data_IF_391371983092
#
_entry.id   IF_391371983092
#
_cell.length_a   1.000
_cell.length_b   1.000
_cell.length_c   1.000
_cell.angle_alpha   90.00
_cell.angle_beta   90.00
_cell.angle_gamma   90.00
#
_symmetry.space_group_name_H-M   'P 1'
#
loop_
_entity.id
_entity.type
_entity.pdbx_description
1 polymer ?
#
# COMPACT_ATOMS: atom_id res chain seq x y z
N UNK A 1 0.26 4.28 -3.81
CA UNK A 1 1.87 3.68 -3.25
C UNK A 1 2.04 2.50 -4.92
N UNK A 2 0.86 1.70 -5.15
CA UNK A 2 0.96 1.09 -6.58
C UNK A 2 -0.23 1.78 -7.40
N UNK A 3 0.33 1.71 -8.78
CA UNK A 3 -0.93 1.48 -10.17
C UNK A 3 -2.37 1.31 -10.01
N UNK A 4 -3.02 0.03 -9.33
CA UNK A 4 -3.65 -0.55 -8.84
C UNK A 4 -3.98 -1.09 -7.52
N UNK A 5 -5.41 -0.89 -7.45
CA UNK A 5 -5.76 -1.49 -6.18
C UNK A 5 -5.85 -3.14 -5.51
N UNK A 6 -6.02 -3.60 -5.15
CA UNK A 6 -6.23 -5.30 -4.56
C UNK A 6 -6.75 -5.74 -6.00
N UNK A 7 -6.03 -6.22 -6.65
CA UNK A 7 -6.30 -7.48 -7.83
C UNK A 7 -7.34 -8.57 -7.58
N UNK A 8 -7.92 -9.22 -8.46
CA UNK A 8 -9.09 -10.40 -8.42
C UNK A 8 -7.27 -11.17 -8.35
N UNK A 9 -7.78 -12.36 -7.70
CA UNK A 9 -6.99 -13.83 -8.06
C UNK A 9 -7.67 -14.51 -9.42
N UNK A 10 -7.09 -14.78 -9.88
CA UNK A 10 -7.46 -15.29 -11.27
C UNK A 10 -7.71 -17.15 -10.74
N UNK A 11 -8.65 -17.22 -10.86
CA UNK A 11 -9.23 -18.94 -10.72
C UNK A 11 -8.33 -20.10 -11.02
N UNK A 12 -7.31 -20.00 -12.40
CA UNK A 12 -6.75 -20.85 -12.80
C UNK A 12 -5.25 -20.26 -12.21
N UNK A 13 -5.07 -19.23 -11.98
CA UNK A 13 -3.45 -19.30 -10.84
C UNK A 13 -3.60 -20.19 -10.08
N UNK A 14 -4.28 -20.73 -9.33
CA UNK A 14 -4.41 -21.62 -8.34
C UNK A 14 -3.64 -22.83 -7.61
N UNK A 15 -3.86 -23.58 -9.07
CA UNK A 15 -3.59 -24.57 -9.38
C UNK A 15 -1.89 -25.08 -9.72
N UNK A 16 -1.33 -23.49 -10.49
CA UNK A 16 -0.58 -23.65 -10.92
C UNK A 16 0.55 -22.41 -10.80
N UNK A 17 0.34 -21.48 -10.47
CA UNK A 17 0.89 -20.18 -10.48
C UNK A 17 0.16 -19.09 -11.71
N UNK A 18 1.09 -18.07 -11.46
CA UNK A 18 0.67 -17.23 -13.49
C UNK A 18 2.34 -16.21 -12.98
N UNK A 19 2.20 -15.83 -14.20
CA UNK A 19 3.16 -14.93 -14.67
C UNK A 19 2.55 -13.81 -15.64
N UNK A 20 2.52 -12.93 -14.47
CA UNK A 20 0.99 -11.59 -15.37
C UNK A 20 2.32 -10.62 -15.08
N UNK A 21 3.00 -10.23 -15.74
CA UNK A 21 3.74 -8.97 -16.16
C UNK A 21 3.11 -7.19 -15.88
N UNK A 22 1.81 -8.01 -16.51
CA UNK A 22 1.16 -6.26 -16.42
C UNK A 22 0.40 -5.32 -14.72
N UNK A 23 0.25 -6.71 -14.05
CA UNK A 23 0.02 -7.06 -13.04
C UNK A 23 0.80 -6.87 -12.29
N UNK A 24 2.23 -7.31 -12.46
CA UNK A 24 3.25 -6.71 -11.95
C UNK A 24 3.87 -5.72 -11.95
N UNK A 25 3.87 -4.92 -13.04
CA UNK A 25 4.18 -3.64 -13.24
C UNK A 25 3.66 -2.61 -12.59
N UNK A 26 2.13 -2.80 -12.79
CA UNK A 26 1.29 -1.43 -11.53
C UNK A 26 1.65 -1.93 -10.46
N UNK A 27 1.66 -2.82 -9.72
CA UNK A 27 1.97 -2.88 -8.49
C UNK A 27 3.19 -2.47 -7.84
N UNK A 28 4.35 -2.67 -8.46
CA UNK A 28 5.63 -2.17 -8.40
C UNK A 28 5.76 -0.71 -8.84
N UNK A 29 4.83 -0.09 -9.71
CA UNK A 29 5.44 1.06 -10.33
C UNK A 29 6.05 2.29 -9.57
N UNK A 30 5.69 2.51 -8.42
CA UNK A 30 6.12 3.60 -7.56
C UNK A 30 7.04 2.98 -6.37
N UNK A 31 6.97 2.14 -6.13
CA UNK A 31 7.98 1.22 -5.33
C UNK A 31 9.64 1.46 -5.59
N UNK A 32 10.08 0.82 -6.63
CA UNK A 32 11.32 0.56 -7.48
C UNK A 32 12.19 2.01 -7.31
N UNK A 33 11.98 2.79 -6.89
CA UNK A 33 12.90 3.86 -6.83
C UNK A 33 13.30 4.50 -5.78
N UNK A 34 12.85 4.07 -4.78
CA UNK A 34 13.14 3.56 -3.23
C UNK A 34 14.40 2.81 -3.12
N UNK A 35 14.24 1.21 -4.04
CA UNK A 35 14.85 0.15 -3.45
C UNK A 35 16.59 0.74 -4.17
N UNK A 36 16.21 1.21 -5.79
CA UNK A 36 17.38 1.53 -5.89
C UNK A 36 18.28 2.64 -5.73
N UNK A 37 17.55 3.57 -5.35
CA UNK A 37 18.66 4.94 -4.82
C UNK A 37 18.98 4.34 -2.68
N UNK A 38 18.37 3.62 -2.55
CA UNK A 38 18.38 3.72 -1.12
C UNK A 38 17.89 5.11 -0.17
N UNK A 39 17.13 5.37 -0.75
CA UNK A 39 15.96 6.78 -0.39
C UNK A 39 15.04 6.19 0.93
N UNK A 40 14.79 6.60 1.83
CA UNK A 40 13.13 6.15 2.79
C UNK A 40 12.34 6.25 2.03
N UNK A 41 11.61 5.78 2.18
CA UNK A 41 10.10 5.67 1.78
C UNK A 41 8.98 5.37 2.58
N UNK A 42 7.82 5.63 3.10
CA UNK A 42 6.51 5.04 3.79
C UNK A 42 5.46 5.01 2.97
N UNK A 43 4.68 3.83 2.83
CA UNK A 43 3.42 3.93 2.85
C UNK A 43 2.38 3.92 3.58
N UNK A 44 1.22 5.22 3.57
CA UNK A 44 0.23 4.90 4.55
C UNK A 44 -1.21 5.13 3.39
N UNK A 45 -1.83 4.78 4.33
CA UNK A 45 -3.33 4.59 3.92
C UNK A 45 -3.93 6.29 3.43
N UNK A 46 -4.68 6.56 2.18
CA UNK A 46 -5.38 7.56 2.02
C UNK A 46 -6.75 7.93 1.59
N UNK A 47 -7.64 6.40 2.11
CA UNK A 47 -8.59 6.26 1.48
C UNK A 47 -9.02 5.22 1.19
N UNK A 48 -9.82 4.75 -0.02
CA UNK A 48 -10.82 3.99 -0.36
C UNK A 48 -11.22 4.20 -1.90
N UNK A 49 -11.47 3.07 -3.07
CA UNK A 49 -11.67 3.71 -3.91
C UNK A 49 -13.18 3.21 -4.08
N UNK A 50 -13.85 3.56 -5.05
CA UNK A 50 -15.22 3.30 -5.52
C UNK A 50 -15.72 1.71 -4.98
N UNK A 51 -15.16 0.46 -4.85
CA UNK A 51 -15.21 -0.29 -4.72
C UNK A 51 -15.06 -1.03 -3.22
N UNK A 52 -14.65 -0.16 -2.62
CA UNK A 52 -13.99 -0.15 -0.88
C UNK A 52 -12.87 -0.79 -0.92
N UNK A 53 -12.10 -1.21 -1.46
CA UNK A 53 -10.30 -1.35 -1.74
C UNK A 53 -9.77 0.00 -1.11
N UNK A 54 -8.95 -0.56 -0.23
CA UNK A 54 -7.42 0.27 0.54
C UNK A 54 -6.73 1.23 -0.83
N UNK A 55 -6.66 2.63 -0.85
CA UNK A 55 -5.80 3.38 -1.74
C UNK A 55 -4.78 3.76 -0.54
N UNK A 56 -3.45 3.28 -1.05
CA UNK A 56 -2.26 4.23 0.01
C UNK A 56 -1.64 5.35 -0.82
N UNK A 57 -0.79 6.00 -0.30
CA UNK A 57 0.33 7.14 -1.26
C UNK A 57 1.44 6.78 -0.48
N UNK A 58 2.67 6.91 -1.27
CA UNK A 58 3.69 6.95 -0.93
C UNK A 58 4.76 8.13 -1.02
N UNK A 59 5.51 8.59 -0.06
CA UNK A 59 6.24 9.24 0.29
C UNK A 59 7.60 9.05 0.36
N UNK A 60 8.83 9.67 -0.58
CA UNK A 60 10.24 9.08 -0.63
C UNK A 60 10.70 10.56 0.11
N UNK A 61 11.46 10.40 1.04
CA UNK A 61 12.38 11.51 1.83
C UNK A 61 13.63 11.54 1.00
N UNK A 62 14.63 12.56 1.35
CA UNK A 62 15.74 12.41 1.28
C UNK A 62 16.60 11.34 2.77
N UNK A 63 18.09 11.21 1.77
CA UNK A 63 18.54 10.69 3.00
C UNK A 63 18.69 10.85 4.49
N UNK A 64 18.16 9.51 5.26
CA UNK A 64 17.91 9.64 7.11
C UNK A 64 17.10 10.15 7.36
N UNK A 65 16.05 11.16 6.57
CA UNK A 65 14.88 11.87 6.88
C UNK A 65 13.65 10.96 7.54
N UNK A 66 13.60 9.48 7.92
CA UNK A 66 12.74 8.76 8.10
C UNK A 66 11.82 9.26 9.31
N UNK A 67 12.26 10.52 9.87
CA UNK A 67 11.60 11.34 11.65
C UNK A 67 10.41 11.92 10.61
N UNK A 68 10.98 12.21 9.24
CA UNK A 68 9.93 13.59 8.42
C UNK A 68 8.69 12.50 7.94
N UNK A 69 9.10 11.59 7.41
CA UNK A 69 8.52 10.91 6.89
C UNK A 69 7.45 10.17 7.11
N UNK A 70 7.70 10.01 9.02
CA UNK A 70 6.78 9.24 9.94
C UNK A 70 6.04 10.39 10.41
N UNK A 71 6.50 11.84 10.49
CA UNK A 71 5.08 12.93 10.76
C UNK A 71 4.24 13.32 9.50
N UNK A 72 4.70 12.93 8.43
CA UNK A 72 3.84 13.22 7.20
C UNK A 72 2.49 11.98 7.09
N UNK A 73 3.24 10.81 7.30
CA UNK A 73 2.38 9.84 7.36
C UNK A 73 1.22 10.05 8.53
N UNK A 74 1.44 10.23 9.88
CA UNK A 74 1.16 10.53 11.34
C UNK A 74 0.31 11.79 10.74
N UNK A 75 0.11 12.44 10.55
CA UNK A 75 -0.50 13.33 9.87
C UNK A 75 -1.57 13.40 8.47
N UNK A 76 -0.55 12.61 7.79
CA UNK A 76 -2.33 12.33 6.33
C UNK A 76 -3.43 11.27 7.54
N UNK A 77 -2.57 10.33 8.26
CA UNK A 77 -3.52 9.30 8.83
C UNK A 77 -4.64 9.84 9.47
N UNK A 78 -4.63 11.28 10.43
CA UNK A 78 -5.70 11.76 10.68
C UNK A 78 -6.84 12.43 10.29
N UNK A 79 -6.68 12.51 9.01
CA UNK A 79 -7.82 12.97 8.05
C UNK A 79 -8.02 11.27 7.23
N UNK A 80 -7.53 10.43 7.18
CA UNK A 80 -8.03 9.20 6.59
C UNK A 80 -8.56 8.71 7.45
N UNK A 81 -10.22 8.17 6.64
CA UNK A 81 -11.39 7.46 7.14
C UNK A 81 -10.85 5.87 7.40
N UNK A 82 -10.26 5.85 9.03
CA UNK A 82 -10.09 4.41 9.22
C UNK A 82 -11.21 2.98 9.07
N UNK A 83 -11.42 2.22 7.90
CA UNK A 83 -12.44 1.15 8.10
C UNK A 83 -11.63 -0.29 8.56
N UNK A 84 -12.84 -1.28 9.00
CA UNK A 84 -12.84 -2.22 9.49
C UNK A 84 -12.10 -3.16 8.04
N UNK A 85 -11.38 -3.85 8.08
CA UNK A 85 -11.81 -4.93 7.02
C UNK A 85 -12.65 -6.39 7.33
N UNK A 86 -12.53 -7.11 6.14
CA UNK A 86 -13.99 -7.61 6.11
C UNK A 86 -13.78 -8.83 6.87
N UNK A 87 -12.48 -9.23 7.14
CA UNK A 87 -12.14 -10.17 8.27
C UNK A 87 -11.07 -9.38 8.91
N UNK A 88 -11.44 -9.51 10.29
CA UNK A 88 -11.00 -8.84 10.99
C UNK A 88 -11.45 -9.48 12.71
N UNK A 89 -10.29 -9.53 13.15
CA UNK A 89 -10.36 -10.08 14.61
C UNK A 89 -10.05 -9.23 15.87
N UNK A 90 -11.02 -9.39 16.55
CA UNK A 90 -10.46 -8.38 18.29
C UNK A 90 -9.70 -9.13 18.95
N UNK A 91 -8.26 -8.99 19.21
CA UNK A 91 -7.21 -9.83 20.33
C UNK A 91 -7.75 -9.35 21.67
N UNK A 92 -7.87 -8.13 22.12
CA UNK A 92 -8.13 -7.94 23.07
C UNK A 92 -9.53 -7.60 23.38
N UNK A 93 -10.13 -8.13 24.69
CA UNK A 93 -11.80 -7.92 25.04
C UNK A 93 -11.70 -6.50 25.11
N UNK A 94 -12.79 -5.81 24.92
CA UNK A 94 -13.58 -4.70 25.24
C UNK A 94 -14.73 -4.96 26.23
#
# INVERSE_FOLDING_TARGET
>A
TTGITAPQIKPGALAGGESDLTTLFEIMRFATLANLTGLPAISFPVGYNSTGLPIGMQAIGAAWQESLLLRVAYFAEQFTEKRKPMIHYSLIPG
#
